data_IF_150626839746
#
_entry.id   IF_150626839746
#
_cell.length_a   1.000
_cell.length_b   1.000
_cell.length_c   1.000
_cell.angle_alpha   90.00
_cell.angle_beta   90.00
_cell.angle_gamma   90.00
#
_symmetry.space_group_name_H-M   'P 1'
#
loop_
_entity.id
_entity.type
_entity.pdbx_description
1 polymer ?
#
# COMPACT_ATOMS: atom_id res chain seq x y z
N UNK A 1 24.03 25.13 -2.06
CA UNK A 1 22.98 23.78 -3.00
C UNK A 1 24.04 22.68 -1.98
N UNK A 2 23.42 22.17 -1.27
CA UNK A 2 23.98 20.62 -0.67
C UNK A 2 23.26 19.65 -1.55
N UNK A 3 23.78 18.57 -2.33
CA UNK A 3 23.20 17.60 -3.04
C UNK A 3 23.95 16.49 -2.00
N UNK A 4 23.61 15.60 -2.26
CA UNK A 4 23.67 14.23 -1.70
C UNK A 4 23.58 13.03 -2.93
N UNK A 5 23.60 11.94 -3.36
CA UNK A 5 23.59 11.04 -4.30
C UNK A 5 23.77 9.74 -3.55
N UNK A 6 22.44 8.94 -3.45
CA UNK A 6 21.59 7.98 -2.51
C UNK A 6 22.58 7.07 -3.81
N UNK A 7 21.46 6.52 -4.59
CA UNK A 7 21.98 5.68 -5.34
C UNK A 7 22.18 6.46 -6.86
N UNK A 8 22.27 5.48 -7.95
CA UNK A 8 21.53 6.24 -9.29
C UNK A 8 20.76 6.59 -9.61
N UNK A 9 19.76 6.26 -9.13
CA UNK A 9 18.31 6.90 -9.03
C UNK A 9 17.67 8.01 -8.65
N UNK A 10 18.16 8.16 -6.64
CA UNK A 10 17.55 9.07 -5.98
C UNK A 10 18.97 10.10 -5.57
N UNK A 11 18.35 11.52 -5.88
CA UNK A 11 19.41 12.15 -5.31
C UNK A 11 18.82 13.25 -4.21
N UNK A 12 19.17 13.60 -3.32
CA UNK A 12 18.97 14.58 -2.43
C UNK A 12 19.55 15.74 -2.42
N UNK A 13 19.07 16.94 -2.48
CA UNK A 13 19.33 18.37 -2.29
C UNK A 13 18.74 19.62 -1.36
N UNK A 14 19.27 19.74 -0.30
CA UNK A 14 19.43 20.82 0.14
C UNK A 14 19.07 22.62 -0.64
N UNK A 15 17.89 22.61 -0.67
CA UNK A 15 17.38 24.18 -1.57
C UNK A 15 17.31 24.61 -0.55
N UNK A 16 17.41 26.61 -1.06
CA UNK A 16 16.65 27.73 -0.10
C UNK A 16 17.98 28.60 0.07
N UNK A 17 17.96 30.16 0.48
CA UNK A 17 19.01 30.17 0.99
C UNK A 17 18.27 30.76 2.49
N UNK A 18 17.04 31.09 2.89
CA UNK A 18 16.99 31.81 3.63
C UNK A 18 15.77 30.41 4.53
N UNK A 19 15.01 29.96 3.73
CA UNK A 19 13.94 28.61 4.11
C UNK A 19 14.83 27.78 3.58
N UNK A 20 16.00 26.82 3.88
CA UNK A 20 16.20 25.39 3.15
C UNK A 20 14.97 24.62 3.69
N UNK A 21 15.38 23.60 2.54
CA UNK A 21 14.71 22.40 2.57
C UNK A 21 15.21 21.20 1.82
N UNK A 22 14.69 20.15 2.14
CA UNK A 22 15.35 18.50 1.59
C UNK A 22 14.18 18.45 0.40
N UNK A 23 14.57 18.65 -1.04
CA UNK A 23 14.03 17.63 -1.71
C UNK A 23 14.47 16.58 -2.46
N UNK A 24 13.79 15.34 -2.97
CA UNK A 24 14.19 14.33 -3.30
C UNK A 24 13.48 14.69 -4.61
N UNK A 25 14.92 13.62 -5.38
CA UNK A 25 14.56 13.67 -6.84
C UNK A 25 14.87 12.12 -7.30
N UNK A 26 13.81 11.61 -8.12
CA UNK A 26 13.99 10.71 -8.72
C UNK A 26 14.23 10.36 -10.48
N UNK A 27 15.22 10.31 -10.66
CA UNK A 27 16.07 10.07 -12.29
C UNK A 27 16.03 12.45 -12.57
N UNK A 28 16.79 12.90 -11.34
CA UNK A 28 16.37 14.02 -11.77
C UNK A 28 15.30 14.90 -11.39
N UNK A 29 14.44 14.25 -11.71
CA UNK A 29 12.85 14.80 -11.09
C UNK A 29 12.38 14.87 -9.78
N UNK A 30 12.06 16.55 -9.73
CA UNK A 30 12.01 16.51 -8.30
C UNK A 30 10.14 15.27 -7.88
N UNK A 31 10.37 15.19 -7.17
CA UNK A 31 9.27 13.97 -6.75
C UNK A 31 9.08 14.43 -5.12
N UNK A 32 9.34 14.75 -4.46
CA UNK A 32 8.91 14.98 -2.96
C UNK A 32 9.34 16.05 -2.07
N UNK A 33 9.31 16.96 -1.00
CA UNK A 33 9.99 17.33 0.06
C UNK A 33 9.78 16.29 1.24
N UNK A 34 10.84 15.67 1.52
CA UNK A 34 10.57 15.35 3.13
C UNK A 34 9.86 15.94 4.05
N UNK A 35 8.56 15.69 4.81
CA UNK A 35 7.66 16.09 5.79
C UNK A 35 8.43 16.25 7.58
N UNK A 36 9.11 14.72 7.67
CA UNK A 36 9.38 14.47 9.09
C UNK A 36 10.02 13.83 9.07
N UNK A 37 11.30 14.13 10.09
CA UNK A 37 12.41 12.71 10.83
C UNK A 37 11.53 12.62 12.11
N UNK A 38 11.61 10.97 12.33
CA UNK A 38 10.95 10.69 13.18
C UNK A 38 12.48 10.55 14.23
N UNK A 39 12.79 11.17 15.41
CA UNK A 39 13.78 11.00 16.64
C UNK A 39 13.32 10.19 17.87
N UNK A 40 13.84 9.65 18.10
CA UNK A 40 13.96 8.26 19.13
C UNK A 40 14.69 8.78 19.93
N UNK A 41 14.65 8.77 21.03
CA UNK A 41 15.61 9.09 22.32
C UNK A 41 15.97 7.62 22.63
N UNK A 42 17.47 7.56 22.41
CA UNK A 42 18.27 5.56 22.31
C UNK A 42 18.38 5.47 23.61
N UNK A 43 18.39 6.01 24.91
CA UNK A 43 18.07 5.91 26.15
C UNK A 43 16.72 5.01 26.68
N UNK A 44 15.86 5.35 25.86
CA UNK A 44 14.32 4.58 25.96
C UNK A 44 13.97 3.39 25.85
N UNK A 45 14.95 2.51 25.72
CA UNK A 45 15.42 0.91 25.24
C UNK A 45 14.25 0.12 25.08
N UNK A 46 13.06 -0.22 26.08
CA UNK A 46 12.48 -0.56 26.82
C UNK A 46 10.85 -1.16 25.53
N UNK A 47 10.98 0.28 24.85
CA UNK A 47 9.94 -0.06 23.80
C UNK A 47 10.43 -0.18 22.39
N UNK A 48 11.79 0.13 22.18
CA UNK A 48 12.36 0.26 20.91
C UNK A 48 12.61 -1.34 20.20
N UNK A 49 12.78 -2.27 21.13
CA UNK A 49 13.03 -3.69 20.99
C UNK A 49 12.24 -4.26 20.15
N UNK A 50 10.84 -4.00 20.31
CA UNK A 50 9.42 -4.38 19.79
C UNK A 50 9.13 -3.77 18.10
N UNK A 51 9.96 -2.95 18.41
CA UNK A 51 9.47 -1.78 17.30
C UNK A 51 9.78 -2.48 15.76
N UNK A 52 9.29 -3.09 15.02
CA UNK A 52 9.25 -3.71 13.49
C UNK A 52 9.66 -2.75 12.12
N UNK A 53 9.07 -1.68 12.80
CA UNK A 53 8.53 -0.50 11.40
C UNK A 53 8.44 0.53 12.12
N UNK A 54 8.92 1.82 11.15
CA UNK A 54 8.76 3.33 10.95
C UNK A 54 7.11 3.54 11.28
N UNK A 55 6.79 3.09 10.95
CA UNK A 55 4.74 2.91 11.23
C UNK A 55 4.53 2.84 12.32
N UNK A 56 5.04 1.42 13.08
CA UNK A 56 4.71 1.45 14.02
C UNK A 56 5.10 2.00 15.76
N UNK A 57 6.34 2.33 15.22
CA UNK A 57 7.25 3.44 15.97
C UNK A 57 6.59 5.02 16.10
N UNK A 58 5.95 5.64 14.72
CA UNK A 58 5.03 7.18 15.04
C UNK A 58 3.57 6.30 15.52
N UNK A 59 2.91 5.27 15.51
CA UNK A 59 1.85 4.92 16.28
C UNK A 59 1.93 4.79 17.65
N UNK A 60 3.68 3.89 18.39
CA UNK A 60 3.24 4.66 19.18
C UNK A 60 4.36 5.06 20.00
N UNK A 61 4.91 6.43 19.74
CA UNK A 61 5.81 7.46 19.73
C UNK A 61 5.02 8.59 19.75
N UNK A 62 3.82 8.60 19.16
CA UNK A 62 2.96 9.80 18.45
C UNK A 62 2.36 10.58 19.43
N UNK A 63 1.79 10.00 20.71
CA UNK A 63 0.87 10.63 21.33
C UNK A 63 1.48 11.91 21.81
N UNK A 64 2.50 12.21 22.05
CA UNK A 64 3.77 13.54 22.45
C UNK A 64 4.53 13.97 21.84
N UNK A 65 5.48 13.47 21.01
CA UNK A 65 6.42 14.07 19.97
C UNK A 65 5.56 14.98 18.78
N UNK A 66 4.73 14.53 17.99
CA UNK A 66 4.07 15.21 17.07
C UNK A 66 3.52 16.29 17.12
N UNK A 67 2.99 16.68 18.01
CA UNK A 67 1.73 17.79 18.18
C UNK A 67 2.70 19.04 18.96
N UNK A 68 3.70 19.01 19.28
CA UNK A 68 4.45 20.16 20.07
C UNK A 68 5.88 20.62 19.89
N UNK A 69 6.44 19.72 18.61
CA UNK A 69 8.03 20.17 18.71
C UNK A 69 8.21 20.20 17.24
N UNK A 70 8.87 21.54 16.99
CA UNK A 70 9.47 21.54 15.81
C UNK A 70 10.86 21.15 15.95
N UNK A 71 11.84 20.63 14.92
CA UNK A 71 13.21 20.37 14.80
C UNK A 71 14.13 21.69 14.83
N UNK A 72 13.59 22.44 14.92
CA UNK A 72 13.69 23.95 14.91
C UNK A 72 13.82 24.23 16.56
N UNK A 73 13.15 24.24 17.61
CA UNK A 73 12.88 23.83 18.90
C UNK A 73 13.55 22.86 19.71
N UNK A 74 14.71 22.14 18.73
CA UNK A 74 15.23 20.99 19.77
C UNK A 74 16.75 21.45 19.26
N UNK A 75 16.72 22.77 18.32
CA UNK A 75 18.52 23.26 17.99
C UNK A 75 18.66 22.28 16.51
N UNK A 76 18.32 21.36 15.85
CA UNK A 76 19.02 20.88 14.73
C UNK A 76 18.47 22.22 13.60
N UNK A 77 19.34 21.87 12.86
CA UNK A 77 19.44 23.06 12.04
C UNK A 77 19.25 22.33 10.34
N UNK A 78 18.52 23.19 9.35
CA UNK A 78 18.18 22.21 8.36
C UNK A 78 19.12 21.38 7.87
N UNK A 79 20.36 21.92 7.78
CA UNK A 79 21.95 20.87 6.86
C UNK A 79 22.06 19.64 8.48
N UNK A 80 21.44 19.70 9.59
CA UNK A 80 21.79 18.53 10.57
C UNK A 80 20.19 17.85 9.90
N UNK A 81 19.00 17.78 9.81
CA UNK A 81 17.80 17.31 8.87
C UNK A 81 18.11 16.96 7.79
N UNK A 82 18.97 17.24 6.79
CA UNK A 82 19.39 17.02 5.28
C UNK A 82 20.01 15.92 5.72
N UNK A 83 20.98 15.62 6.59
CA UNK A 83 21.99 14.37 6.77
C UNK A 83 21.12 12.86 7.50
N UNK A 84 20.31 13.66 8.70
CA UNK A 84 19.18 12.82 9.07
C UNK A 84 18.43 11.89 7.81
N UNK A 85 18.10 13.20 6.61
CA UNK A 85 16.83 12.57 5.65
C UNK A 85 17.49 11.47 4.69
N UNK A 86 19.01 12.14 4.43
CA UNK A 86 20.00 11.15 3.51
C UNK A 86 20.12 9.95 4.08
N UNK A 87 20.58 9.49 5.66
CA UNK A 87 20.76 8.56 6.22
C UNK A 87 19.57 7.88 6.01
N UNK A 88 18.44 7.71 5.96
CA UNK A 88 17.26 7.01 6.12
C UNK A 88 16.88 6.78 4.67
N UNK A 89 17.20 7.24 3.51
CA UNK A 89 17.33 7.18 2.41
C UNK A 89 18.42 6.02 2.12
N UNK A 90 19.21 6.48 2.53
CA UNK A 90 20.68 5.46 1.98
C UNK A 90 20.02 3.87 3.04
N UNK A 91 20.06 4.23 4.20
CA UNK A 91 19.21 2.76 4.30
C UNK A 91 18.44 2.14 4.06
N UNK A 92 17.43 2.82 3.98
CA UNK A 92 16.41 1.87 2.93
C UNK A 92 16.52 1.42 1.11
N UNK A 93 17.67 2.04 0.84
CA UNK A 93 18.26 1.73 -0.62
C UNK A 93 19.17 0.69 0.01
N UNK A 94 20.01 0.35 0.98
CA UNK A 94 21.29 -0.77 0.97
C UNK A 94 20.26 -1.84 1.72
N UNK A 95 18.84 -1.33 2.20
CA UNK A 95 17.84 -2.91 2.69
C UNK A 95 16.92 -3.01 1.93
N UNK A 96 17.24 -3.09 0.56
CA UNK A 96 16.66 -3.47 -1.07
C UNK A 96 15.25 -3.01 -0.58
N UNK A 97 14.90 -1.74 -0.17
CA UNK A 97 13.81 -1.11 -0.55
C UNK A 97 13.18 -1.40 0.69
N UNK A 98 13.46 -2.13 1.35
CA UNK A 98 12.57 -2.62 2.82
C UNK A 98 11.16 -1.63 3.41
N UNK A 99 10.09 -1.60 2.68
CA UNK A 99 9.09 -0.94 3.64
C UNK A 99 9.17 -0.52 5.18
N UNK A 100 9.35 -0.79 5.55
CA UNK A 100 9.89 -0.96 7.40
C UNK A 100 10.46 -0.20 7.58
N UNK A 101 12.28 0.08 6.63
CA UNK A 101 13.13 1.40 7.07
C UNK A 101 12.44 2.65 7.24
N UNK A 102 11.76 3.26 6.31
CA UNK A 102 10.59 4.14 6.69
C UNK A 102 9.80 4.57 6.47
N UNK A 103 9.07 5.69 6.59
CA UNK A 103 7.62 5.64 6.84
C UNK A 103 6.94 5.43 5.57
N UNK A 104 5.48 4.43 5.74
CA UNK A 104 4.84 4.15 4.22
C UNK A 104 4.94 5.15 3.50
N UNK A 105 4.38 6.38 4.00
CA UNK A 105 3.52 7.41 3.29
C UNK A 105 4.93 7.78 1.75
N UNK A 106 6.08 7.71 2.73
CA UNK A 106 7.53 7.75 1.76
C UNK A 106 7.86 6.63 0.96
N UNK A 107 7.97 5.73 1.73
CA UNK A 107 8.26 4.24 1.00
C UNK A 107 7.76 3.85 -0.34
N UNK A 108 6.04 4.02 -0.47
CA UNK A 108 5.63 3.50 -1.46
C UNK A 108 5.42 4.61 -2.49
N UNK A 109 5.05 5.88 -2.47
CA UNK A 109 5.40 7.09 -3.55
C UNK A 109 6.80 6.62 -4.24
N UNK A 110 7.79 6.71 -3.56
CA UNK A 110 9.15 6.36 -3.73
C UNK A 110 9.34 5.19 -4.87
N UNK A 111 8.96 3.52 -4.39
CA UNK A 111 9.05 2.90 -4.90
C UNK A 111 7.91 2.65 -6.41
N UNK A 112 6.65 3.27 -6.27
CA UNK A 112 5.83 3.78 -7.46
C UNK A 112 6.83 4.54 -8.32
N UNK A 113 7.74 5.86 -7.79
CA UNK A 113 7.91 6.26 -9.05
C UNK A 113 9.26 5.89 -9.43
N UNK A 114 9.75 5.18 -8.71
CA UNK A 114 10.90 4.50 -9.49
C UNK A 114 10.78 2.86 -10.24
N UNK A 115 9.22 2.82 -10.25
CA UNK A 115 8.81 1.41 -10.77
C UNK A 115 8.46 2.38 -11.90
N UNK A 116 7.99 3.32 -12.01
CA UNK A 116 7.32 4.23 -12.90
C UNK A 116 8.80 4.76 -13.98
N UNK A 117 9.19 4.72 -13.64
CA UNK A 117 10.82 4.84 -14.19
C UNK A 117 11.67 3.62 -14.90
N UNK A 118 11.06 2.46 -14.50
CA UNK A 118 11.32 1.05 -15.01
C UNK A 118 12.65 0.39 -14.01
N UNK A 119 12.55 1.32 -13.25
CA UNK A 119 13.77 0.57 -11.73
C UNK A 119 12.94 -1.04 -11.67
N UNK A 120 13.76 -2.43 -12.04
CA UNK A 120 12.96 -3.43 -11.99
C UNK A 120 12.87 -4.27 -10.06
N UNK A 121 13.70 -3.63 -9.97
CA UNK A 121 14.14 -3.87 -7.97
C UNK A 121 12.61 -3.37 -7.59
N UNK A 122 12.56 -2.26 -7.52
CA UNK A 122 11.84 -1.52 -6.98
C UNK A 122 9.98 -2.00 -7.75
N UNK A 123 10.03 -2.42 -8.55
CA UNK A 123 8.34 -3.36 -9.55
C UNK A 123 8.58 -5.23 -8.38
N UNK A 124 9.44 -5.02 -8.17
CA UNK A 124 9.55 -6.46 -8.33
C UNK A 124 9.22 -6.56 -6.29
N UNK A 125 9.53 -5.35 -5.44
CA UNK A 125 9.96 -4.95 -3.77
C UNK A 125 7.89 -4.37 -3.89
N UNK A 126 7.60 -3.64 -4.71
CA UNK A 126 6.09 -3.25 -4.48
C UNK A 126 4.96 -4.99 -4.52
N UNK A 127 5.52 -5.60 -5.68
CA UNK A 127 4.76 -6.78 -6.01
C UNK A 127 5.22 -8.05 -4.41
N UNK A 128 6.27 -7.97 -4.01
CA UNK A 128 6.09 -8.84 -2.61
C UNK A 128 5.48 -7.78 -1.39
N UNK A 129 6.14 -7.13 -1.17
CA UNK A 129 5.25 -6.28 0.10
C UNK A 129 3.83 -6.10 -0.03
N UNK A 130 3.21 -6.25 -1.36
CA UNK A 130 1.54 -6.40 -1.77
C UNK A 130 0.94 -7.72 -1.33
N UNK A 131 1.72 -8.45 -1.79
CA UNK A 131 1.86 -10.10 -1.04
C UNK A 131 2.00 -10.06 0.36
N UNK A 132 2.98 -9.76 1.12
CA UNK A 132 2.68 -9.80 2.16
C UNK A 132 1.01 -9.39 2.96
N UNK A 133 0.84 -8.27 2.64
CA UNK A 133 0.04 -7.29 3.07
C UNK A 133 -1.80 -8.16 2.57
N UNK A 134 -1.63 -8.60 1.70
CA UNK A 134 -2.71 -9.68 1.25
C UNK A 134 -2.86 -11.01 2.21
N UNK A 135 -1.49 -11.45 2.56
CA UNK A 135 -1.56 -12.65 3.20
C UNK A 135 -1.69 -12.11 4.68
N UNK A 136 -1.44 -11.20 5.44
CA UNK A 136 -1.92 -10.57 6.34
C UNK A 136 -3.30 -10.38 6.30
N UNK A 137 -4.10 -10.08 5.42
CA UNK A 137 -5.67 -9.93 5.10
C UNK A 137 -5.59 -8.28 5.73
N UNK A 138 -4.59 -7.34 5.52
CA UNK A 138 -4.79 -6.31 5.75
C UNK A 138 -6.35 -5.27 4.90
N UNK A 139 -7.17 -5.58 4.90
CA UNK A 139 -8.33 -5.14 3.90
C UNK A 139 -8.12 -3.96 3.19
N UNK A 140 -7.37 -2.75 4.57
CA UNK A 140 -7.86 -1.49 3.99
C UNK A 140 -6.95 -0.92 3.30
N UNK A 141 -5.21 -2.01 3.72
CA UNK A 141 -4.29 -1.30 3.33
C UNK A 141 -4.51 -2.31 1.51
N UNK A 142 -4.47 -3.31 1.85
CA UNK A 142 -5.27 -4.33 0.37
C UNK A 142 -6.01 -3.00 -1.22
N UNK A 143 -7.54 -2.12 -0.27
CA UNK A 143 -8.00 -1.26 -1.04
C UNK A 143 -7.28 -0.29 -1.32
N UNK A 144 -6.38 0.42 -0.56
CA UNK A 144 -5.52 1.63 -1.00
C UNK A 144 -4.57 1.30 -1.94
N UNK A 145 -4.15 0.34 -1.79
CA UNK A 145 -3.22 -0.21 -2.82
C UNK A 145 -3.77 -0.30 -4.67
N UNK A 146 -4.84 -0.79 -4.14
CA UNK A 146 -5.53 -1.04 -5.62
C UNK A 146 -6.35 0.36 -6.17
N UNK A 147 -6.68 0.98 -5.11
CA UNK A 147 -7.27 2.32 -5.22
C UNK A 147 -5.98 3.62 -6.03
N UNK A 148 -4.76 3.46 -5.97
CA UNK A 148 -3.81 3.92 -5.74
C UNK A 148 -3.01 3.68 -7.50
N UNK A 149 -3.42 2.39 -7.56
CA UNK A 149 -3.44 1.85 -8.97
C UNK A 149 -1.86 1.26 -9.07
N UNK A 150 -1.09 1.08 -7.79
CA UNK A 150 0.32 0.02 -7.83
C UNK A 150 -0.16 -1.12 -8.81
N UNK A 151 -1.14 -1.88 -8.80
CA UNK A 151 -1.13 -3.04 -9.69
C UNK A 151 -0.80 -2.62 -11.04
N UNK A 152 -0.97 -1.79 -11.43
CA UNK A 152 -0.41 -1.27 -12.76
C UNK A 152 1.23 -1.44 -13.13
N UNK A 153 2.07 -1.69 -12.02
CA UNK A 153 3.32 -2.16 -12.05
C UNK A 153 3.35 -3.90 -12.27
N UNK A 154 2.37 -4.79 -12.21
CA UNK A 154 1.95 -6.08 -12.61
C UNK A 154 1.77 -6.45 -13.44
N UNK A 155 2.29 -7.36 -14.17
CA UNK A 155 1.97 -8.47 -15.47
C UNK A 155 0.60 -9.02 -15.14
N UNK A 156 -0.12 -9.59 -16.34
CA UNK A 156 -1.59 -9.83 -15.47
C UNK A 156 -1.27 -11.50 -15.15
N UNK A 157 -0.21 -12.20 -15.34
CA UNK A 157 -0.16 -13.57 -14.70
C UNK A 157 -0.12 -12.96 -13.03
N UNK A 158 0.81 -12.53 -12.48
CA UNK A 158 1.22 -12.09 -11.45
C UNK A 158 -0.10 -11.47 -10.64
N UNK A 159 -1.29 -10.47 -11.36
CA UNK A 159 -1.96 -9.60 -11.18
C UNK A 159 -3.17 -11.12 -10.54
N UNK A 160 -3.38 -12.13 -11.28
CA UNK A 160 -3.85 -13.44 -11.16
C UNK A 160 -3.75 -13.79 -10.15
N UNK A 161 -2.03 -14.09 -9.48
CA UNK A 161 -1.86 -14.40 -8.22
C UNK A 161 -2.16 -14.17 -7.56
N UNK A 162 -2.05 -12.42 -7.36
CA UNK A 162 -2.42 -11.74 -6.04
C UNK A 162 -4.12 -12.15 -5.93
N UNK A 163 -4.88 -12.14 -6.84
CA UNK A 163 -6.46 -12.28 -6.77
C UNK A 163 -6.67 -13.83 -6.49
N UNK A 164 -5.61 -14.60 -6.99
CA UNK A 164 -6.04 -15.63 -6.11
C UNK A 164 -4.91 -16.03 -4.30
N UNK A 165 -4.41 -15.85 -4.16
CA UNK A 165 -3.88 -15.13 -2.81
C UNK A 165 -4.68 -14.79 -1.86
N UNK A 166 -5.94 -13.78 -2.07
CA UNK A 166 -6.66 -12.97 -1.88
C UNK A 166 -8.15 -13.86 -1.60
N UNK A 167 -8.32 -14.41 -2.50
CA UNK A 167 -9.86 -15.27 -3.21
C UNK A 167 -9.46 -16.41 -1.75
N UNK A 168 -7.89 -16.83 -1.31
CA UNK A 168 -8.31 -18.32 -0.77
C UNK A 168 -8.63 -17.98 0.66
N UNK A 169 -9.30 -18.87 1.51
CA UNK A 169 -10.25 -19.20 2.21
C UNK A 169 -9.50 -19.52 2.88
N UNK A 170 -8.72 -20.78 3.26
CA UNK A 170 -7.98 -21.97 3.77
C UNK A 170 -7.65 -20.72 5.63
N UNK A 171 -7.07 -20.14 5.07
CA UNK A 171 -6.18 -19.32 6.71
C UNK A 171 -7.70 -18.29 7.06
N UNK A 172 -9.07 -18.47 6.76
CA UNK A 172 -10.60 -17.66 7.23
C UNK A 172 -11.43 -18.71 7.53
N UNK A 173 -11.31 -19.72 6.58
CA UNK A 173 -12.76 -20.47 6.88
C UNK A 173 -13.24 -21.04 8.31
N UNK A 174 -12.60 -21.23 9.19
CA UNK A 174 -12.36 -21.56 10.28
C UNK A 174 -12.91 -20.42 11.37
N UNK A 175 -12.59 -19.26 11.41
CA UNK A 175 -12.86 -18.13 12.05
C UNK A 175 -14.38 -17.57 11.56
N UNK A 176 -14.54 -16.73 13.00
CA UNK A 176 -15.84 -16.13 12.47
C UNK A 176 -15.40 -14.51 11.90
N UNK A 177 -15.90 -14.22 10.87
CA UNK A 177 -15.73 -12.88 10.29
C UNK A 177 -17.00 -12.07 10.54
N UNK A 178 -16.62 -10.91 10.91
CA UNK A 178 -17.63 -9.94 11.41
C UNK A 178 -18.31 -9.53 10.36
N UNK A 179 -19.50 -9.27 9.61
CA UNK A 179 -20.24 -8.76 8.89
C UNK A 179 -19.99 -7.62 8.36
N UNK A 180 -19.53 -6.96 9.20
CA UNK A 180 -18.19 -5.27 8.70
C UNK A 180 -17.28 -5.88 7.22
N UNK A 181 -16.60 -6.85 7.89
CA UNK A 181 -15.47 -7.09 7.55
C UNK A 181 -15.93 -8.09 6.08
N UNK A 182 -16.58 -9.07 5.84
CA UNK A 182 -17.80 -9.16 4.63
C UNK A 182 -18.10 -8.13 3.87
N UNK A 183 -18.74 -6.82 4.55
CA UNK A 183 -18.05 -5.94 3.12
C UNK A 183 -17.43 -5.23 2.57
N UNK A 184 -16.48 -5.39 3.53
CA UNK A 184 -15.12 -5.12 2.75
C UNK A 184 -14.48 -5.92 1.77
N UNK A 185 -14.66 -7.38 2.07
CA UNK A 185 -13.89 -8.33 1.21
C UNK A 185 -14.93 -8.56 -0.15
N UNK A 186 -15.92 -8.16 -0.19
CA UNK A 186 -17.22 -7.69 -1.11
C UNK A 186 -16.82 -6.30 -2.18
N UNK A 187 -16.27 -5.76 -1.62
CA UNK A 187 -15.70 -4.26 -2.08
C UNK A 187 -14.05 -4.65 -2.74
N UNK A 188 -13.11 -5.56 -2.09
CA UNK A 188 -12.33 -5.85 -2.63
C UNK A 188 -12.12 -6.81 -3.88
N UNK A 189 -13.00 -8.09 -3.70
CA UNK A 189 -13.60 -8.39 -4.59
C UNK A 189 -14.17 -7.69 -5.95
N UNK A 190 -15.18 -6.37 -5.85
CA UNK A 190 -15.53 -5.42 -7.08
C UNK A 190 -14.02 -4.78 -7.70
N UNK A 191 -13.43 -4.54 -6.76
CA UNK A 191 -11.60 -3.69 -6.72
C UNK A 191 -10.89 -4.54 -7.81
N UNK A 192 -10.56 -5.74 -7.45
CA UNK A 192 -10.04 -7.16 -7.97
C UNK A 192 -10.74 -7.27 -9.75
N UNK A 193 -12.18 -7.39 -9.75
CA UNK A 193 -12.70 -7.57 -10.84
C UNK A 193 -12.53 -5.97 -11.66
N UNK A 194 -12.53 -4.63 -11.07
CA UNK A 194 -12.47 -3.55 -11.73
C UNK A 194 -11.08 -3.51 -12.45
N UNK A 195 -10.18 -3.46 -11.08
CA UNK A 195 -8.83 -3.60 -11.62
C UNK A 195 -8.37 -4.26 -13.02
N UNK A 196 -9.13 -5.69 -12.60
CA UNK A 196 -8.49 -7.19 -14.17
C UNK A 196 -8.87 -6.07 -15.45
N UNK A 197 -10.19 -5.31 -15.71
CA UNK A 197 -10.50 -4.91 -16.88
C UNK A 197 -9.33 -4.27 -17.57
N UNK A 198 -8.38 -3.24 -16.60
CA UNK A 198 -7.75 -2.83 -17.29
C UNK A 198 -6.51 -3.68 -17.90
N UNK A 199 -6.71 -4.64 -17.40
CA UNK A 199 -5.70 -5.72 -18.33
C UNK A 199 -6.50 -6.30 -19.66
N UNK A 200 -7.73 -6.27 -19.68
CA UNK A 200 -8.66 -6.23 -20.79
C UNK A 200 -8.61 -5.68 -21.77
N UNK A 201 -8.78 -4.67 -21.48
CA UNK A 201 -8.95 -3.06 -22.55
C UNK A 201 -7.95 -2.35 -23.43
N UNK A 202 -6.55 -2.92 -23.36
CA UNK A 202 -5.27 -2.40 -23.54
C UNK A 202 -4.96 -0.71 -23.28
N UNK A 203 -5.28 -0.90 -21.87
CA UNK A 203 -5.52 0.72 -21.34
C UNK A 203 -3.89 0.69 -20.36
N UNK A 204 -3.16 -0.10 -20.86
CA UNK A 204 -1.66 0.53 -19.53
C UNK A 204 -1.19 1.43 -20.32
N UNK A 205 -0.49 2.24 -19.30
CA UNK A 205 0.00 3.29 -19.37
C UNK A 205 1.67 2.76 -20.12
N UNK A 206 2.02 4.00 -21.18
CA UNK A 206 3.26 3.73 -22.25
C UNK A 206 4.38 3.45 -21.51
N UNK A 207 4.51 3.90 -19.90
CA UNK A 207 5.48 3.79 -19.54
C UNK A 207 5.87 2.55 -19.03
N UNK A 208 5.10 1.24 -19.31
CA UNK A 208 4.90 -0.21 -19.01
C UNK A 208 5.38 -0.66 -20.09
N UNK A 209 5.94 -0.38 -21.48
CA UNK A 209 5.86 -0.67 -22.80
C UNK A 209 7.27 -2.08 -23.26
N UNK A 210 7.91 -1.46 -22.17
CA UNK A 210 9.43 -1.56 -22.18
C UNK A 210 10.01 -3.38 -22.44
N UNK A 211 8.91 -4.16 -21.75
CA UNK A 211 8.41 -5.40 -21.45
C UNK A 211 7.44 -6.13 -22.42
N UNK A 212 6.91 -5.70 -23.44
CA UNK A 212 5.44 -5.72 -23.93
C UNK A 212 6.17 -7.22 -24.91
N UNK A 213 5.88 -8.32 -25.05
CA UNK A 213 5.24 -9.25 -25.79
C UNK A 213 4.51 -9.09 -26.64
N UNK A 214 4.15 -9.42 -27.92
CA UNK A 214 3.68 -8.36 -28.92
C UNK A 214 1.71 -9.16 -28.61
N UNK A 215 1.26 -7.73 -28.90
CA UNK A 215 -0.70 -8.01 -29.16
C UNK A 215 -1.13 -9.02 -28.48
N UNK A 216 -1.45 -9.03 -27.07
CA UNK A 216 -1.85 -10.54 -26.56
C UNK A 216 -3.17 -10.50 -26.82
N UNK A 217 -3.83 -11.38 -26.92
CA UNK A 217 -5.40 -11.53 -27.47
C UNK A 217 -6.35 -11.13 -25.78
N UNK A 218 -7.25 -10.20 -25.80
CA UNK A 218 -8.18 -9.63 -25.10
C UNK A 218 -8.42 -10.45 -24.18
N UNK A 219 -7.73 -10.43 -22.81
CA UNK A 219 -7.28 -10.95 -21.55
C UNK A 219 -9.14 -10.56 -21.19
N UNK A 220 -9.90 -12.07 -20.68
CA UNK A 220 -11.14 -11.88 -19.78
C UNK A 220 -10.87 -11.21 -18.42
N UNK A 221 -11.80 -10.29 -18.30
CA UNK A 221 -11.54 -9.97 -16.97
C UNK A 221 -11.53 -10.60 -16.10
N UNK A 222 -11.44 -10.70 -14.44
CA UNK A 222 -11.30 -12.04 -13.52
C UNK A 222 -13.13 -11.58 -13.15
N UNK A 223 -13.82 -12.10 -12.89
CA UNK A 223 -15.76 -12.67 -12.69
C UNK A 223 -14.99 -12.91 -10.66
N UNK A 224 -15.14 -11.87 -10.13
CA UNK A 224 -14.89 -12.39 -8.85
C UNK A 224 -16.13 -13.63 -8.14
N UNK A 225 -15.73 -14.75 -7.38
CA UNK A 225 -16.37 -15.51 -7.40
C UNK A 225 -16.90 -15.43 -5.64
N UNK A 226 -17.79 -14.46 -5.85
CA UNK A 226 -18.46 -13.79 -4.01
C UNK A 226 -19.06 -15.14 -3.44
N UNK A 227 -20.07 -15.88 -4.10
CA UNK A 227 -20.91 -16.71 -3.94
C UNK A 227 -19.91 -18.08 -2.93
N UNK A 228 -19.05 -18.41 -3.70
CA UNK A 228 -17.94 -19.72 -3.08
C UNK A 228 -17.36 -18.82 -2.45
N UNK A 229 -16.53 -17.96 -2.14
CA UNK A 229 -16.05 -16.92 -0.64
C UNK A 229 -17.29 -16.95 0.33
N UNK A 230 -18.26 -16.50 0.02
CA UNK A 230 -19.18 -16.77 1.72
C UNK A 230 -19.89 -17.78 1.49
N UNK A 231 -19.93 -19.27 1.15
CA UNK A 231 -20.35 -20.26 1.58
C UNK A 231 -19.02 -21.03 2.25
N UNK A 232 -18.02 -20.70 2.00
CA UNK A 232 -16.28 -20.89 2.58
C UNK A 232 -16.19 -20.35 4.25
N UNK A 233 -16.79 -19.03 4.29
CA UNK A 233 -16.67 -18.97 5.47
C UNK A 233 -17.65 -18.15 6.45
N UNK A 234 -17.52 -18.22 7.87
CA UNK A 234 -18.33 -18.90 8.96
C UNK A 234 -18.70 -16.90 9.31
N UNK A 235 -20.19 -16.36 8.80
CA UNK A 235 -20.79 -15.02 9.90
C UNK A 235 -20.96 -14.96 10.82
N UNK A 236 -20.44 -14.34 11.77
CA UNK A 236 -20.91 -13.34 12.80
C UNK A 236 -21.71 -12.01 12.67
N UNK A 237 -23.33 -11.98 13.10
CA UNK A 237 -23.85 -10.80 13.41
C UNK A 237 -23.54 -10.13 13.97
N UNK A 238 -22.48 -10.57 15.46
CA UNK A 238 -22.20 -9.46 16.63
C UNK A 238 -22.20 -8.40 16.45
N UNK A 239 -23.79 -7.41 15.80
CA UNK A 239 -23.58 -5.99 15.34
C UNK A 239 -24.95 -5.36 16.14
N UNK A 240 -25.10 -4.45 16.54
CA UNK A 240 -26.96 -3.37 16.91
C UNK A 240 -27.49 -3.83 15.87
N UNK A 241 -28.81 -4.58 16.18
CA UNK A 241 -30.10 -4.91 15.35
C UNK A 241 -29.97 -3.96 14.05
N UNK A 242 -29.86 -2.38 14.57
CA UNK A 242 -30.36 -1.26 13.68
C UNK A 242 -29.00 -1.24 12.36
N UNK A 243 -27.82 -1.84 12.79
CA UNK A 243 -26.82 -1.69 11.95
C UNK A 243 -26.62 -2.69 11.35
N UNK A 244 -27.30 -4.21 11.78
CA UNK A 244 -26.68 -5.19 10.73
C UNK A 244 -28.12 -5.22 10.21
N UNK A 245 -29.41 -4.69 9.68
CA UNK A 245 -30.26 -4.52 9.00
C UNK A 245 -30.00 -3.08 7.34
N UNK A 246 -28.84 -2.24 7.90
CA UNK A 246 -28.67 -1.44 7.01
C UNK A 246 -26.83 -2.42 6.29
N UNK A 247 -26.09 -2.83 7.04
CA UNK A 247 -25.01 -3.83 6.21
C UNK A 247 -25.73 -4.79 5.09
N UNK A 248 -27.15 -5.44 5.74
CA UNK A 248 -28.14 -6.71 5.54
C UNK A 248 -28.48 -5.94 4.29
N UNK A 249 -28.88 -4.99 3.62
CA UNK A 249 -29.70 -4.31 2.89
C UNK A 249 -28.69 -3.43 1.61
N UNK A 250 -27.46 -3.20 2.14
CA UNK A 250 -26.56 -2.74 1.07
C UNK A 250 -26.52 -3.92 -0.34
N UNK A 251 -26.47 -2.84 -1.51
CA UNK A 251 -26.95 -3.97 -2.47
C UNK A 251 -24.95 -3.55 -3.65
N UNK A 252 -24.84 -4.91 -4.61
CA UNK A 252 -23.42 -5.36 -4.83
C UNK A 252 -23.88 -5.83 -6.20
N UNK A 253 -22.99 -5.16 -7.00
CA UNK A 253 -23.07 -5.94 -8.69
C UNK A 253 -22.37 -7.63 -8.68
N UNK A 254 -23.20 -8.49 -8.43
CA UNK A 254 -22.84 -10.31 -8.50
C UNK A 254 -23.56 -10.57 -9.80
N UNK A 255 -22.89 -11.54 -10.32
CA UNK A 255 -22.98 -12.05 -11.54
C UNK A 255 -24.50 -11.36 -12.57
N UNK A 256 -23.97 -10.44 -12.84
CA UNK A 256 -24.40 -9.22 -14.05
C UNK A 256 -25.74 -8.58 -13.19
N UNK A 257 -25.93 -8.78 -11.81
CA UNK A 257 -27.42 -8.35 -11.47
C UNK A 257 -27.03 -7.18 -10.40
N UNK A 258 -27.83 -6.35 -9.65
CA UNK A 258 -27.58 -5.65 -8.21
C UNK A 258 -29.01 -7.00 -7.33
N UNK A 259 -27.75 -7.56 -6.66
CA UNK A 259 -28.53 -8.09 -5.11
C UNK A 259 -27.80 -7.50 -3.99
N UNK A 260 -28.65 -7.66 -2.50
CA UNK A 260 -28.27 -6.98 -1.67
C UNK A 260 -27.41 -8.47 -0.56
N UNK A 261 -27.06 -7.90 0.27
CA UNK A 261 -25.94 -8.72 0.68
C UNK A 261 -26.97 -10.34 1.53
N UNK A 262 -27.97 -9.61 2.09
CA UNK A 262 -28.86 -10.26 2.79
C UNK A 262 -29.61 -11.44 1.60
N UNK A 263 -30.04 -11.55 0.32
CA UNK A 263 -30.32 -12.29 -0.53
C UNK A 263 -29.12 -12.98 -1.14
N UNK A 264 -28.04 -12.38 -1.35
CA UNK A 264 -26.48 -13.26 -1.28
C UNK A 264 -26.58 -13.79 -0.42
N UNK A 265 -26.79 -13.60 1.11
CA UNK A 265 -26.71 -14.52 2.03
C UNK A 265 -27.61 -15.74 2.32
N UNK A 266 -28.89 -15.95 1.79
CA UNK A 266 -29.86 -16.24 1.28
C UNK A 266 -29.95 -17.70 0.73
N UNK A 267 -29.19 -17.04 -0.45
CA UNK A 267 -28.94 -18.32 -1.46
C UNK A 267 -27.88 -18.98 -1.28
N UNK A 268 -27.19 -18.97 -0.42
CA UNK A 268 -25.58 -19.57 0.05
C UNK A 268 -26.16 -20.83 1.15
#
# INVERSE_FOLDING_TARGET
MKEFKIDKYITLRLIGIKNKETIIYVDDEEFMQCKYLLLINPQEKRIQNEIRSIDEASELLSGELERKLKLADLGITPEEEFWGHCSNLQAWVENDYNVNIIHTNLAFPLLKKLAEKGVRKARAKLRETFIKIIEEKNLLKIMKFLEEGYFYFFSWEEFKDLYRIFSDTSKIRKSKINIKEILNYIRLFESFGGASRYYSEDRAPSYLSVDREPIKPRLKPIIPDIRTFLKEVKINYNVKKEKTEDILSRRFFVDRRYITLKELLREN
#
